data_IF_634759681196
#
_entry.id   IF_634759681196
#
_cell.length_a   1.000
_cell.length_b   1.000
_cell.length_c   1.000
_cell.angle_alpha   90.00
_cell.angle_beta   90.00
_cell.angle_gamma   90.00
#
_symmetry.space_group_name_H-M   'P 1'
#
loop_
_entity.id
_entity.type
_entity.pdbx_description
1 polymer ?
#
# COMPACT_ATOMS: atom_id res chain seq x y z
N UNK A 1 27.64 -15.57 22.70
CA UNK A 1 26.61 -15.76 23.51
C UNK A 1 25.08 -17.00 23.08
N UNK A 2 26.24 -18.20 22.65
CA UNK A 2 25.30 -19.16 22.34
C UNK A 2 24.79 -19.79 23.45
N UNK A 3 23.11 -19.55 23.16
CA UNK A 3 22.33 -19.69 24.15
C UNK A 3 21.67 -20.80 22.85
N UNK A 4 22.00 -22.01 23.05
CA UNK A 4 21.43 -23.13 22.15
C UNK A 4 20.53 -23.71 23.56
N UNK A 5 19.37 -23.33 23.65
CA UNK A 5 18.50 -24.61 24.24
C UNK A 5 18.37 -25.44 23.91
N UNK A 6 18.22 -26.80 24.05
CA UNK A 6 18.18 -27.92 23.62
C UNK A 6 16.78 -28.64 23.66
N UNK A 7 16.38 -28.82 22.02
CA UNK A 7 14.93 -29.98 22.23
C UNK A 7 15.52 -30.98 22.60
N UNK A 8 14.81 -31.73 23.24
CA UNK A 8 15.15 -33.35 23.15
C UNK A 8 14.31 -33.93 22.37
N UNK A 9 15.22 -34.04 21.29
CA UNK A 9 14.68 -34.95 20.46
C UNK A 9 16.23 -36.39 19.57
N UNK A 10 16.21 -37.39 20.42
CA UNK A 10 17.05 -38.15 20.15
C UNK A 10 17.77 -38.50 18.35
N UNK A 11 18.45 -37.83 18.05
CA UNK A 11 19.13 -37.92 17.13
C UNK A 11 20.80 -38.19 16.97
N UNK A 12 21.06 -39.41 16.42
CA UNK A 12 22.13 -40.45 16.84
C UNK A 12 23.07 -39.74 15.57
N UNK A 13 24.20 -39.31 16.36
CA UNK A 13 25.67 -38.40 15.79
C UNK A 13 26.43 -39.88 15.23
N UNK A 14 26.16 -40.36 14.11
CA UNK A 14 27.02 -41.25 13.63
C UNK A 14 28.54 -40.56 13.22
N UNK A 15 29.52 -40.95 13.98
CA UNK A 15 30.57 -40.41 14.26
C UNK A 15 31.04 -42.27 12.55
N UNK A 16 31.78 -41.24 12.10
CA UNK A 16 33.10 -42.01 10.98
C UNK A 16 33.85 -41.23 11.10
N UNK A 17 35.51 -41.61 12.53
CA UNK A 17 36.58 -41.44 12.15
C UNK A 17 37.13 -42.10 11.34
N UNK A 18 38.14 -40.89 9.88
CA UNK A 18 39.09 -41.71 9.07
C UNK A 18 40.10 -41.12 9.79
N UNK A 19 41.24 -41.52 10.96
CA UNK A 19 42.16 -41.21 10.80
C UNK A 19 43.29 -41.44 9.76
N UNK A 20 44.59 -40.68 9.24
CA UNK A 20 45.08 -40.50 8.43
C UNK A 20 46.44 -40.10 9.55
N UNK A 21 47.41 -40.41 9.96
CA UNK A 21 48.66 -39.64 10.39
C UNK A 21 50.21 -40.00 9.19
N UNK A 22 49.88 -38.65 8.22
CA UNK A 22 50.92 -38.31 7.56
C UNK A 22 52.62 -37.73 8.20
N UNK A 23 53.34 -38.16 8.32
CA UNK A 23 54.67 -37.80 8.15
C UNK A 23 55.05 -37.32 7.66
N UNK A 24 55.53 -35.78 7.37
CA UNK A 24 56.34 -34.86 6.36
C UNK A 24 57.79 -34.44 7.01
N UNK A 25 58.17 -35.08 6.57
CA UNK A 25 59.95 -35.06 7.16
C UNK A 25 60.47 -34.05 6.35
N UNK A 26 61.10 -32.23 7.13
CA UNK A 26 61.75 -31.52 6.39
C UNK A 26 63.66 -31.62 6.47
N UNK A 27 64.43 -31.72 5.60
CA UNK A 27 65.32 -32.27 6.33
C UNK A 27 66.69 -30.73 6.46
N UNK A 28 66.93 -29.85 7.21
CA UNK A 28 67.65 -29.11 7.82
C UNK A 28 68.80 -29.46 8.31
N UNK A 29 69.80 -29.44 8.53
CA UNK A 29 71.33 -29.80 9.01
C UNK A 29 71.20 -30.41 10.21
N UNK A 30 71.58 -32.15 11.05
CA UNK A 30 72.01 -32.64 11.36
C UNK A 30 71.52 -32.56 13.17
N UNK A 31 69.85 -32.54 12.83
CA UNK A 31 69.02 -32.80 14.07
C UNK A 31 67.85 -33.22 13.25
N UNK A 32 67.29 -34.49 13.25
CA UNK A 32 66.20 -35.32 13.56
C UNK A 32 64.93 -34.55 14.33
N UNK A 33 64.22 -33.45 13.41
CA UNK A 33 63.37 -33.29 13.98
C UNK A 33 61.92 -34.12 13.08
N UNK A 34 61.79 -35.11 14.23
CA UNK A 34 60.43 -35.54 14.10
C UNK A 34 59.27 -34.60 13.92
N UNK A 35 58.86 -33.22 13.26
CA UNK A 35 57.31 -33.30 13.34
C UNK A 35 56.51 -33.97 13.27
N UNK A 36 54.95 -34.55 14.23
CA UNK A 36 54.30 -35.00 14.54
C UNK A 36 53.27 -34.46 13.77
N UNK A 37 53.05 -33.97 13.11
CA UNK A 37 51.67 -33.51 12.20
C UNK A 37 50.59 -34.96 12.29
N UNK A 38 49.48 -34.24 12.79
CA UNK A 38 48.32 -35.21 12.99
C UNK A 38 47.66 -34.79 11.90
N UNK A 39 46.83 -34.90 10.83
CA UNK A 39 45.44 -34.51 10.58
C UNK A 39 44.54 -35.16 10.90
N UNK A 40 43.58 -34.19 11.43
CA UNK A 40 41.74 -34.73 11.27
C UNK A 40 41.27 -33.85 11.04
N UNK A 41 40.16 -35.09 9.84
CA UNK A 41 39.36 -34.67 9.35
C UNK A 41 38.06 -35.67 9.34
N UNK A 42 36.73 -34.38 9.72
CA UNK A 42 35.55 -35.17 9.84
C UNK A 42 34.41 -33.95 8.93
N UNK A 43 33.61 -35.35 8.80
CA UNK A 43 32.45 -34.50 7.72
C UNK A 43 31.41 -33.75 8.83
N UNK A 44 30.87 -33.06 8.87
CA UNK A 44 30.11 -32.19 10.14
C UNK A 44 28.83 -31.61 9.11
N UNK A 45 27.68 -31.50 9.13
CA UNK A 45 26.25 -30.80 9.06
C UNK A 45 26.06 -30.19 10.20
N UNK A 46 26.49 -28.83 9.93
CA UNK A 46 26.05 -27.85 11.05
C UNK A 46 25.11 -26.60 10.40
N UNK A 47 24.19 -26.31 11.40
CA UNK A 47 23.27 -25.31 11.78
C UNK A 47 23.65 -24.39 12.26
N UNK A 48 23.93 -23.50 11.76
CA UNK A 48 24.96 -22.19 12.36
C UNK A 48 23.41 -20.92 12.58
N UNK A 49 23.40 -20.01 13.55
CA UNK A 49 22.59 -18.66 13.72
C UNK A 49 23.20 -17.71 12.28
N UNK A 50 22.14 -17.51 12.00
CA UNK A 50 22.55 -16.01 11.36
C UNK A 50 22.22 -14.87 11.20
N UNK A 51 22.65 -13.32 12.09
CA UNK A 51 21.50 -12.31 11.98
C UNK A 51 21.29 -11.91 10.91
N UNK A 52 20.24 -11.86 10.16
CA UNK A 52 19.79 -11.22 9.08
C UNK A 52 18.91 -10.13 9.05
N UNK A 53 19.41 -8.69 8.10
CA UNK A 53 18.80 -7.54 8.21
C UNK A 53 17.89 -7.63 7.13
N UNK A 54 16.74 -7.36 7.18
CA UNK A 54 15.30 -7.76 6.15
C UNK A 54 14.84 -6.10 6.18
N UNK A 55 15.72 -5.24 5.74
CA UNK A 55 15.17 -4.11 5.81
C UNK A 55 14.97 -3.60 4.09
N UNK A 56 16.36 -4.24 3.23
CA UNK A 56 15.82 -4.20 2.16
C UNK A 56 15.33 -5.25 1.21
N UNK A 57 14.45 -6.20 2.22
CA UNK A 57 13.63 -7.48 0.98
C UNK A 57 12.84 -6.90 -0.21
N UNK A 58 12.96 -8.10 -1.06
CA UNK A 58 13.36 -8.88 -0.74
C UNK A 58 14.71 -8.72 -1.88
N UNK A 59 15.45 -7.31 -1.82
CA UNK A 59 16.60 -7.15 -2.91
C UNK A 59 17.69 -7.04 -1.89
N UNK A 60 17.83 -7.87 -0.04
CA UNK A 60 18.85 -7.87 0.33
C UNK A 60 20.15 -9.04 0.35
N UNK A 61 21.42 -8.33 0.90
CA UNK A 61 22.48 -9.23 0.86
C UNK A 61 22.86 -9.31 2.70
N UNK A 62 22.79 -10.68 2.81
CA UNK A 62 23.04 -11.60 4.18
C UNK A 62 24.40 -11.99 4.32
N UNK A 63 24.55 -11.87 5.60
CA UNK A 63 26.26 -11.67 5.78
C UNK A 63 26.08 -12.68 7.14
N UNK A 64 26.34 -13.98 6.68
CA UNK A 64 26.59 -15.13 7.51
C UNK A 64 27.69 -15.61 8.32
N UNK A 65 27.88 -15.02 9.57
CA UNK A 65 29.01 -15.47 10.09
C UNK A 65 28.89 -16.99 10.75
N UNK A 66 30.15 -17.96 10.40
CA UNK A 66 30.30 -19.16 11.23
C UNK A 66 31.59 -18.65 11.74
N UNK A 67 31.51 -19.18 13.22
CA UNK A 67 32.70 -19.08 14.14
C UNK A 67 32.91 -20.59 15.08
N UNK A 68 33.95 -20.59 14.84
CA UNK A 68 34.34 -21.91 15.41
C UNK A 68 35.81 -21.33 16.57
N UNK A 69 35.08 -22.05 17.45
CA UNK A 69 36.35 -21.64 19.13
C UNK A 69 36.41 -22.64 19.84
N UNK A 70 37.32 -23.10 19.83
CA UNK A 70 37.48 -23.71 21.72
C UNK A 70 36.61 -23.38 22.68
N UNK A 71 35.45 -24.58 22.90
CA UNK A 71 34.97 -24.46 24.20
C UNK A 71 35.63 -24.27 25.52
N UNK A 72 36.51 -25.08 25.78
CA UNK A 72 37.25 -25.50 27.14
C UNK A 72 38.93 -25.01 27.43
N UNK A 73 39.53 -24.54 26.10
CA UNK A 73 40.76 -24.25 26.20
C UNK A 73 40.99 -22.81 25.45
N UNK A 74 41.81 -22.00 26.32
CA UNK A 74 41.84 -20.57 25.87
C UNK A 74 43.29 -20.00 25.01
N UNK A 75 43.70 -18.59 24.77
CA UNK A 75 44.41 -18.44 23.93
C UNK A 75 45.73 -19.14 24.16
N UNK A 76 46.34 -19.35 25.43
CA UNK A 76 47.61 -19.76 26.13
C UNK A 76 47.64 -21.30 25.33
N UNK A 77 46.91 -21.86 25.43
CA UNK A 77 46.47 -23.24 25.85
C UNK A 77 46.46 -23.88 24.14
N UNK A 78 45.76 -22.96 23.16
CA UNK A 78 45.54 -23.28 21.83
C UNK A 78 45.07 -22.25 20.65
N UNK A 79 46.03 -21.58 20.08
CA UNK A 79 45.50 -21.14 18.77
C UNK A 79 45.04 -21.54 17.56
N UNK A 80 43.56 -20.98 16.96
CA UNK A 80 43.58 -21.23 16.07
C UNK A 80 43.83 -20.63 14.25
N UNK A 81 43.92 -21.42 13.74
CA UNK A 81 44.50 -20.30 12.38
C UNK A 81 43.78 -20.90 11.24
N UNK A 82 43.32 -20.04 10.38
CA UNK A 82 43.17 -21.11 8.26
C UNK A 82 44.46 -21.22 8.03
N UNK A 83 44.59 -22.59 7.43
CA UNK A 83 45.84 -23.32 6.62
C UNK A 83 45.93 -22.45 5.70
N UNK A 84 45.73 -21.61 5.14
CA UNK A 84 45.58 -20.65 3.97
C UNK A 84 45.18 -19.07 4.46
N UNK A 85 46.74 -18.47 4.22
CA UNK A 85 47.06 -17.40 4.40
C UNK A 85 46.28 -16.07 3.59
N UNK A 86 45.55 -16.42 2.87
CA UNK A 86 44.60 -15.68 1.89
C UNK A 86 43.12 -15.63 3.01
N UNK A 87 42.70 -14.34 3.03
CA UNK A 87 41.11 -14.02 3.48
C UNK A 87 40.12 -14.35 2.86
N UNK A 88 39.74 -15.14 0.94
CA UNK A 88 39.26 -15.64 0.28
C UNK A 88 38.87 -16.44 0.25
N UNK A 89 38.35 -17.36 1.11
CA UNK A 89 37.65 -18.62 1.20
C UNK A 89 36.91 -19.52 0.01
N UNK A 90 36.92 -18.92 -1.17
CA UNK A 90 35.82 -19.07 -2.16
C UNK A 90 36.61 -20.35 -2.97
N UNK A 91 38.11 -20.62 -2.75
CA UNK A 91 38.82 -21.77 -3.17
C UNK A 91 38.44 -23.42 -2.82
N UNK A 92 37.68 -22.87 -1.61
CA UNK A 92 36.77 -24.27 -1.20
C UNK A 92 36.01 -24.62 -1.42
N UNK A 93 34.98 -23.75 -1.50
CA UNK A 93 33.31 -24.07 -1.95
C UNK A 93 33.44 -24.96 -3.24
N UNK A 94 32.46 -26.18 -3.36
CA UNK A 94 32.13 -26.62 -4.43
C UNK A 94 31.47 -25.64 -6.08
N UNK A 95 32.18 -25.66 -7.42
CA UNK A 95 31.23 -24.72 -7.77
C UNK A 95 29.77 -25.10 -7.76
N UNK A 96 28.86 -26.15 -7.63
CA UNK A 96 27.64 -26.19 -7.36
C UNK A 96 26.92 -26.01 -6.29
N UNK A 97 27.86 -25.86 -4.94
CA UNK A 97 27.17 -25.44 -3.72
C UNK A 97 27.16 -23.31 -3.68
N UNK A 98 27.60 -22.87 -4.89
CA UNK A 98 28.01 -21.31 -4.88
C UNK A 98 26.18 -20.93 -5.45
N UNK A 99 25.75 -22.00 -6.15
CA UNK A 99 23.99 -21.21 -6.52
C UNK A 99 22.86 -22.10 -5.25
N UNK A 100 22.71 -21.43 -4.44
CA UNK A 100 21.09 -21.98 -3.90
C UNK A 100 19.76 -21.57 -4.51
N UNK A 101 18.67 -22.20 -4.37
CA UNK A 101 17.18 -21.57 -4.77
C UNK A 101 17.13 -20.62 -4.17
N UNK A 102 17.21 -20.08 -3.44
CA UNK A 102 17.00 -18.75 -3.12
C UNK A 102 17.70 -17.46 -2.94
N UNK A 103 19.11 -18.03 -2.86
CA UNK A 103 20.14 -17.30 -2.73
C UNK A 103 21.60 -17.63 -3.50
N UNK A 104 22.53 -17.01 -3.45
CA UNK A 104 23.69 -16.77 -4.45
C UNK A 104 24.71 -16.59 -3.70
N UNK A 105 26.15 -17.31 -3.10
CA UNK A 105 27.09 -17.09 -2.36
C UNK A 105 27.99 -16.14 -3.24
N UNK A 106 28.04 -15.10 -2.93
CA UNK A 106 29.03 -14.26 -3.91
C UNK A 106 30.30 -14.07 -3.23
N UNK A 107 30.72 -14.34 -1.75
CA UNK A 107 31.86 -14.49 -1.10
C UNK A 107 31.55 -14.92 0.13
N UNK A 108 32.78 -14.79 0.26
CA UNK A 108 33.55 -16.11 1.16
C UNK A 108 34.45 -15.40 2.64
N UNK A 109 34.69 -14.55 3.15
CA UNK A 109 35.53 -14.31 3.48
C UNK A 109 36.18 -14.91 5.28
N UNK A 110 37.65 -15.25 4.90
CA UNK A 110 38.22 -16.03 6.19
C UNK A 110 38.84 -15.00 6.98
N UNK A 111 38.42 -14.81 8.15
CA UNK A 111 38.80 -14.16 9.32
C UNK A 111 39.48 -14.89 10.63
N UNK A 112 40.77 -14.67 11.30
CA UNK A 112 40.78 -14.74 12.85
C UNK A 112 39.80 -14.08 13.50
N UNK A 113 39.53 -14.51 14.76
CA UNK A 113 39.20 -14.13 15.93
C UNK A 113 39.36 -14.04 17.26
N UNK A 114 39.80 -12.97 17.78
CA UNK A 114 39.94 -13.24 19.44
C UNK A 114 38.96 -12.62 20.14
N UNK A 115 38.10 -13.55 20.97
CA UNK A 115 37.47 -13.11 21.79
C UNK A 115 37.28 -12.88 23.45
N UNK A 116 37.32 -12.09 24.05
CA UNK A 116 37.31 -11.72 25.37
C UNK A 116 36.00 -12.55 26.31
N UNK A 117 36.34 -13.62 27.03
CA UNK A 117 35.32 -13.48 28.11
C UNK A 117 35.68 -13.09 29.44
N UNK A 118 34.75 -13.10 30.57
CA UNK A 118 35.14 -12.97 31.81
C UNK A 118 36.00 -14.05 32.38
N UNK A 119 35.94 -14.97 31.97
CA UNK A 119 37.38 -16.50 32.23
C UNK A 119 38.53 -16.34 31.62
N UNK A 120 38.94 -15.28 30.61
CA UNK A 120 39.69 -15.10 29.50
C UNK A 120 39.81 -14.45 28.08
N UNK A 121 40.42 -15.36 27.19
CA UNK A 121 40.79 -14.57 26.22
C UNK A 121 40.93 -15.83 25.16
N UNK A 122 39.77 -16.03 24.05
CA UNK A 122 39.93 -17.19 23.14
C UNK A 122 40.45 -16.96 22.08
N UNK A 123 40.99 -18.07 21.12
CA UNK A 123 41.52 -17.82 19.97
C UNK A 123 40.29 -18.47 18.96
N UNK A 124 39.68 -18.03 17.90
CA UNK A 124 38.65 -18.59 17.48
C UNK A 124 39.23 -18.42 15.64
N UNK A 125 38.53 -18.93 14.82
CA UNK A 125 38.79 -18.59 13.43
C UNK A 125 36.96 -18.09 12.71
N UNK A 126 36.57 -17.38 12.26
CA UNK A 126 35.64 -16.86 11.11
C UNK A 126 35.42 -16.89 9.58
N UNK A 127 34.90 -17.68 9.68
CA UNK A 127 34.02 -17.61 8.28
C UNK A 127 32.43 -17.33 7.63
N UNK A 128 32.93 -15.36 6.98
CA UNK A 128 31.61 -14.76 6.31
C UNK A 128 31.40 -15.39 5.08
N UNK A 129 30.01 -15.70 5.27
CA UNK A 129 29.61 -16.01 3.65
C UNK A 129 28.64 -14.96 3.70
N UNK A 130 28.51 -14.15 2.88
CA UNK A 130 28.17 -13.45 2.16
C UNK A 130 27.12 -13.86 1.12
N UNK A 131 26.04 -14.16 1.51
CA UNK A 131 24.76 -14.27 0.37
C UNK A 131 23.51 -13.52 -0.41
N UNK A 132 23.65 -13.08 -1.63
CA UNK A 132 22.79 -12.42 -1.79
C UNK A 132 21.71 -12.97 -2.23
N UNK A 133 20.32 -12.63 -2.17
CA UNK A 133 18.77 -13.41 -2.37
C UNK A 133 18.89 -13.11 -4.36
N UNK A 134 18.36 -14.09 -4.42
CA UNK A 134 17.67 -14.43 -5.89
C UNK A 134 16.07 -13.47 -5.81
N UNK A 135 16.17 -12.30 -6.52
CA UNK A 135 14.70 -11.82 -6.25
C UNK A 135 13.38 -11.55 -7.20
N UNK A 136 13.93 -12.00 -8.57
CA UNK A 136 12.94 -11.85 -9.67
C UNK A 136 12.00 -12.45 -9.61
N UNK A 137 11.60 -13.76 -8.97
CA UNK A 137 10.52 -14.42 -8.54
C UNK A 137 9.50 -13.81 -7.96
N UNK A 138 10.24 -13.56 -6.87
CA UNK A 138 9.45 -12.66 -5.38
C UNK A 138 9.16 -11.36 -5.87
N UNK A 139 9.53 -10.68 -6.78
CA UNK A 139 9.15 -9.13 -7.27
C UNK A 139 7.97 -9.61 -8.25
N UNK A 140 8.37 -10.71 -9.30
CA UNK A 140 7.33 -10.83 -10.53
C UNK A 140 5.56 -10.99 -9.77
N UNK A 141 5.84 -11.99 -8.60
CA UNK A 141 4.35 -12.50 -7.67
C UNK A 141 4.24 -11.83 -6.67
N UNK A 142 4.91 -10.33 -6.41
CA UNK A 142 4.34 -9.44 -5.08
C UNK A 142 4.29 -8.23 -5.51
N UNK A 143 5.12 -7.64 -7.04
CA UNK A 143 4.94 -6.85 -6.75
C UNK A 143 3.85 -6.88 -8.38
N UNK A 144 3.53 -7.56 -9.22
CA UNK A 144 3.04 -7.84 -10.33
C UNK A 144 1.47 -7.62 -9.82
N UNK A 145 0.97 -8.68 -9.75
CA UNK A 145 -0.41 -8.67 -8.95
C UNK A 145 -0.71 -7.27 -8.13
N UNK A 146 0.40 -6.83 -7.38
CA UNK A 146 -0.40 -5.60 -6.35
C UNK A 146 -0.37 -4.41 -7.35
N UNK A 147 0.31 -4.13 -8.72
CA UNK A 147 0.82 -3.22 -9.33
C UNK A 147 -0.95 -3.09 -10.24
N UNK A 148 -1.09 -4.28 -10.59
CA UNK A 148 -2.30 -4.58 -11.41
C UNK A 148 -3.71 -4.67 -10.33
N UNK A 149 -3.32 -4.64 -8.76
CA UNK A 149 -5.10 -4.04 -7.91
C UNK A 149 -4.35 -2.66 -8.32
N UNK A 150 -3.82 -1.87 -7.99
CA UNK A 150 -4.00 -0.36 -8.63
C UNK A 150 -4.64 -0.15 -9.48
N UNK A 151 -3.93 -0.48 -10.44
CA UNK A 151 -4.02 0.00 -11.78
C UNK A 151 -6.38 -0.28 -11.93
N UNK A 152 -6.05 -1.81 -10.96
CA UNK A 152 -7.46 -2.01 -11.34
C UNK A 152 -9.00 -0.89 -10.87
N UNK A 153 -8.04 -0.40 -9.78
CA UNK A 153 -8.32 0.15 -9.22
C UNK A 153 -9.04 1.92 -9.12
N UNK A 154 -8.19 2.14 -10.11
CA UNK A 154 -8.45 3.20 -11.06
C UNK A 154 -9.18 3.17 -12.58
N UNK A 155 -9.22 1.95 -13.18
CA UNK A 155 -10.13 1.17 -14.44
C UNK A 155 -11.06 1.38 -13.84
N UNK A 156 -12.07 1.40 -12.67
CA UNK A 156 -13.26 0.79 -12.27
C UNK A 156 -14.23 2.77 -12.17
N UNK A 157 -13.32 3.22 -12.52
CA UNK A 157 -13.64 5.14 -12.46
C UNK A 157 -14.06 5.16 -14.63
N UNK A 158 -13.55 4.26 -15.08
CA UNK A 158 -13.53 3.85 -16.66
C UNK A 158 -15.44 3.63 -16.78
N UNK A 159 -15.44 2.67 -16.01
CA UNK A 159 -16.90 1.94 -15.80
C UNK A 159 -18.56 2.70 -15.99
N UNK A 160 -19.20 2.90 -16.47
CA UNK A 160 -20.41 3.82 -16.64
C UNK A 160 -21.13 3.80 -15.33
N UNK A 161 -21.72 4.90 -14.90
CA UNK A 161 -21.86 4.99 -13.34
C UNK A 161 -23.72 3.96 -13.38
N UNK A 162 -24.21 4.07 -14.24
CA UNK A 162 -25.35 3.09 -14.29
C UNK A 162 -25.44 1.63 -13.31
N UNK A 163 -24.35 1.28 -13.27
CA UNK A 163 -23.92 -0.09 -12.86
C UNK A 163 -22.79 0.08 -11.27
N UNK A 164 -23.79 0.79 -10.50
CA UNK A 164 -23.26 1.37 -8.99
C UNK A 164 -22.53 -0.12 -7.92
N UNK A 165 -23.33 -1.21 -8.49
CA UNK A 165 -22.90 -2.21 -7.55
C UNK A 165 -21.66 -2.99 -7.70
N UNK A 166 -21.66 -3.06 -9.06
CA UNK A 166 -19.88 -3.76 -9.72
C UNK A 166 -19.23 -2.78 -9.76
N UNK A 167 -18.84 -1.69 -9.56
CA UNK A 167 -17.76 -0.30 -9.05
C UNK A 167 -17.39 -0.62 -7.34
N UNK A 168 -18.43 -0.98 -6.94
CA UNK A 168 -18.28 -1.48 -5.19
C UNK A 168 -17.71 -2.90 -5.07
N UNK A 169 -18.01 -3.42 -5.90
CA UNK A 169 -17.73 -4.69 -5.16
C UNK A 169 -15.93 -4.98 -6.01
N UNK A 170 -15.70 -4.95 -7.15
CA UNK A 170 -14.23 -4.02 -7.60
C UNK A 170 -13.11 -3.25 -6.72
N UNK A 171 -14.15 -2.35 -6.06
CA UNK A 171 -13.11 -1.42 -5.07
C UNK A 171 -12.62 -2.49 -3.68
N UNK A 172 -13.85 -2.90 -3.29
CA UNK A 172 -13.75 -3.56 -2.09
C UNK A 172 -13.02 -4.68 -1.69
N UNK A 173 -13.52 -5.70 -3.37
CA UNK A 173 -12.45 -6.75 -3.14
C UNK A 173 -10.30 -6.43 -3.90
N UNK A 174 -10.48 -5.10 -4.51
CA UNK A 174 -9.02 -4.47 -4.42
C UNK A 174 -8.66 -4.47 -3.20
N UNK A 175 -8.80 -3.94 -1.95
CA UNK A 175 -8.70 -3.57 -1.09
C UNK A 175 -8.62 -5.09 -0.10
N UNK A 176 -9.36 -5.91 -0.33
CA UNK A 176 -9.10 -7.37 0.52
C UNK A 176 -8.24 -8.08 -0.15
N UNK A 177 -7.96 -7.97 -1.64
CA UNK A 177 -6.56 -8.31 -2.37
C UNK A 177 -5.33 -7.94 -1.89
N UNK A 178 -5.29 -6.76 -1.82
CA UNK A 178 -3.90 -5.99 -1.17
C UNK A 178 -3.60 -6.00 0.08
N UNK A 179 -4.70 -6.41 1.17
CA UNK A 179 -4.39 -6.55 2.69
C UNK A 179 -3.99 -8.33 2.77
N UNK A 180 -4.98 -9.12 1.51
CA UNK A 180 -4.12 -10.38 1.66
C UNK A 180 -3.12 -10.61 1.07
N UNK A 181 -2.44 -10.26 0.50
CA UNK A 181 -0.73 -9.90 -0.24
C UNK A 181 0.11 -9.65 0.70
N UNK A 182 -0.13 -8.53 1.50
CA UNK A 182 0.67 -8.12 3.03
C UNK A 182 0.62 -9.24 4.12
N UNK A 183 -0.22 -9.61 4.45
CA UNK A 183 -0.11 -10.80 5.01
C UNK A 183 0.52 -11.97 4.44
N UNK A 184 -0.06 -12.29 3.48
CA UNK A 184 0.67 -13.71 2.80
C UNK A 184 2.48 -13.74 2.86
N UNK A 185 2.72 -12.56 2.76
CA UNK A 185 4.39 -11.71 2.77
C UNK A 185 4.69 -11.96 3.62
N UNK A 186 4.06 -11.29 4.91
CA UNK A 186 4.58 -11.18 6.30
C UNK A 186 4.67 -12.50 7.02
N UNK A 187 3.48 -13.54 6.34
CA UNK A 187 3.95 -15.06 7.24
C UNK A 187 4.85 -15.70 6.16
N UNK A 188 5.36 -15.41 5.19
CA UNK A 188 6.41 -15.84 4.11
C UNK A 188 7.56 -15.99 4.78
N UNK A 189 7.61 -14.78 6.01
CA UNK A 189 9.39 -14.50 6.56
C UNK A 189 8.79 -14.74 8.22
N UNK A 190 10.02 -14.73 8.67
CA UNK A 190 9.93 -14.58 10.52
C UNK A 190 9.85 -12.99 10.78
N UNK A 191 8.89 -13.21 11.61
CA UNK A 191 7.99 -11.65 12.02
C UNK A 191 9.38 -10.99 12.73
N UNK A 192 9.60 -9.25 11.91
CA UNK A 192 10.42 -8.35 12.24
C UNK A 192 9.93 -7.21 12.25
N UNK A 193 9.96 -6.29 13.67
CA UNK A 193 9.89 -5.39 14.06
C UNK A 193 9.80 -3.79 13.29
N UNK A 194 10.79 -3.84 11.90
CA UNK A 194 10.96 -2.95 11.49
C UNK A 194 10.25 -2.75 9.92
N UNK A 195 10.05 -1.96 9.29
CA UNK A 195 9.51 -1.83 8.03
C UNK A 195 10.41 -2.24 7.02
N UNK A 196 10.19 -3.67 6.57
CA UNK A 196 10.54 -3.76 4.82
C UNK A 196 10.26 -3.02 3.51
N UNK A 197 11.09 -2.90 2.43
CA UNK A 197 11.13 -2.04 1.43
C UNK A 197 9.84 -2.48 1.01
N UNK A 198 9.50 -3.47 0.73
CA UNK A 198 7.99 -4.28 0.04
C UNK A 198 6.78 -3.59 0.92
N UNK A 199 7.38 -3.85 2.33
CA UNK A 199 6.38 -2.98 3.40
C UNK A 199 5.44 -1.78 2.61
N UNK A 200 6.35 -1.20 2.44
CA UNK A 200 6.50 0.56 2.00
C UNK A 200 5.94 0.57 0.86
N UNK A 201 5.85 -0.02 -0.49
CA UNK A 201 5.34 -0.50 -1.85
C UNK A 201 3.91 -0.54 -1.55
N UNK A 202 3.49 -1.64 -0.81
CA UNK A 202 2.58 -2.60 -0.35
C UNK A 202 1.54 -1.66 0.49
N UNK A 203 1.93 -0.86 1.29
CA UNK A 203 1.18 0.51 2.07
C UNK A 203 0.87 1.76 1.38
N UNK A 204 1.87 1.90 0.57
CA UNK A 204 1.30 2.76 -0.13
C UNK A 204 0.14 2.60 -1.12
N UNK A 205 0.72 1.33 -1.84
CA UNK A 205 -0.61 1.10 -2.65
C UNK A 205 -1.42 0.69 -2.00
N UNK A 206 -1.73 0.01 -0.88
CA UNK A 206 -3.06 0.58 0.03
C UNK A 206 -4.10 2.04 0.28
N UNK A 207 -2.85 2.53 0.40
CA UNK A 207 -3.72 3.76 0.37
C UNK A 207 -3.90 4.31 -0.85
N UNK A 208 -3.54 4.15 -2.40
CA UNK A 208 -3.87 4.72 -3.44
C UNK A 208 -5.14 3.61 -3.91
N UNK A 209 -5.66 2.45 -3.22
CA UNK A 209 -7.05 1.86 -3.38
C UNK A 209 -8.26 2.32 -2.58
N UNK A 210 -7.60 2.60 -1.61
CA UNK A 210 -8.34 2.95 -0.07
C UNK A 210 -8.98 4.36 -0.79
N UNK A 211 -8.26 5.32 -1.36
CA UNK A 211 -8.72 6.43 -2.14
C UNK A 211 -9.34 6.69 -3.05
N UNK A 212 -9.29 5.58 -4.26
CA UNK A 212 -9.82 6.00 -4.81
C UNK A 212 -11.55 4.65 -4.65
N UNK A 213 -11.58 4.54 -3.60
CA UNK A 213 -12.76 3.86 -2.28
C UNK A 213 -13.49 4.67 -2.37
N UNK A 214 -12.57 6.00 -1.03
CA UNK A 214 -13.41 7.30 -1.12
C UNK A 214 -13.80 8.33 -1.92
N UNK A 215 -13.50 8.22 -3.33
CA UNK A 215 -13.48 9.03 -4.19
C UNK A 215 -15.26 8.39 -4.49
N UNK A 216 -15.08 7.16 -4.41
CA UNK A 216 -16.02 6.75 -5.63
C UNK A 216 -17.31 6.88 -4.18
N UNK A 217 -17.39 6.73 -3.11
CA UNK A 217 -18.11 7.03 -1.90
C UNK A 217 -18.58 8.18 -1.71
N UNK A 218 -17.72 9.19 -2.30
CA UNK A 218 -17.98 11.19 -2.85
C UNK A 218 -18.87 10.86 -4.01
N UNK A 219 -18.62 10.61 -5.12
CA UNK A 219 -19.61 10.75 -6.21
C UNK A 219 -20.74 9.79 -5.86
N UNK A 220 -20.40 8.79 -4.81
CA UNK A 220 -22.02 8.38 -4.94
C UNK A 220 -22.98 9.51 -4.46
N UNK A 221 -22.38 10.43 -3.07
CA UNK A 221 -23.10 11.19 -2.42
C UNK A 221 -24.08 12.21 -3.36
N UNK A 222 -23.04 12.50 -4.11
CA UNK A 222 -23.47 13.68 -5.18
C UNK A 222 -24.31 12.97 -6.11
N UNK A 223 -24.27 11.88 -6.65
CA UNK A 223 -25.30 11.43 -7.24
C UNK A 223 -26.75 11.70 -6.71
N UNK A 224 -26.42 11.18 -5.22
CA UNK A 224 -27.80 10.65 -3.94
C UNK A 224 -28.36 12.20 -4.31
N UNK A 225 -27.33 12.79 -3.83
CA UNK A 225 -28.05 14.68 -3.62
C UNK A 225 -28.54 15.41 -5.23
N UNK A 226 -27.99 14.50 -6.16
CA UNK A 226 -28.43 15.44 -7.72
C UNK A 226 -29.80 14.49 -7.72
N UNK A 227 -29.94 13.54 -7.68
CA UNK A 227 -31.09 12.60 -7.83
C UNK A 227 -32.88 13.23 -6.86
N UNK A 228 -32.24 14.01 -5.47
CA UNK A 228 -33.00 14.23 -4.70
C UNK A 228 -33.54 15.84 -5.03
N UNK A 229 -32.23 16.54 -5.83
CA UNK A 229 -32.45 17.72 -6.17
C UNK A 229 -33.38 17.43 -7.44
N UNK A 230 -33.26 17.01 -8.41
CA UNK A 230 -34.57 16.74 -9.58
C UNK A 230 -35.78 16.29 -8.77
N UNK A 231 -36.10 15.50 -8.25
CA UNK A 231 -37.28 15.17 -7.62
C UNK A 231 -37.74 16.09 -6.95
N UNK A 232 -36.97 17.24 -5.78
CA UNK A 232 -37.66 18.91 -6.04
C UNK A 232 -37.80 19.54 -7.27
N UNK A 233 -37.47 19.45 -7.85
CA UNK A 233 -37.31 20.18 -8.71
C UNK A 233 -38.94 19.78 -9.50
N UNK A 234 -38.93 18.79 -10.05
CA UNK A 234 -40.10 18.26 -10.94
C UNK A 234 -41.24 18.46 -9.59
N UNK A 235 -41.56 18.38 -8.34
CA UNK A 235 -42.22 18.80 -7.22
C UNK A 235 -43.08 19.98 -7.58
N UNK A 236 -41.69 20.93 -7.80
CA UNK A 236 -41.93 22.73 -7.96
C UNK A 236 -42.65 22.62 -9.02
N UNK A 237 -42.59 22.29 -10.26
CA UNK A 237 -42.57 22.38 -11.71
C UNK A 237 -44.14 22.46 -11.63
N UNK A 238 -44.14 21.10 -11.63
CA UNK A 238 -45.44 20.09 -11.80
C UNK A 238 -46.40 21.47 -10.87
N UNK A 239 -46.50 21.92 -9.62
CA UNK A 239 -46.65 22.51 -9.01
C UNK A 239 -47.27 23.81 -9.17
N UNK A 240 -46.35 24.84 -10.39
CA UNK A 240 -46.15 25.99 -10.70
C UNK A 240 -46.96 25.38 -12.06
N UNK A 241 -47.15 24.66 -12.48
CA UNK A 241 -47.86 24.27 -13.90
C UNK A 241 -49.63 24.70 -12.91
N UNK A 242 -49.84 23.66 -11.99
CA UNK A 242 -51.07 23.33 -11.19
C UNK A 242 -51.48 24.70 -10.80
N UNK A 243 -50.89 25.89 -10.38
CA UNK A 243 -51.64 26.67 -9.50
C UNK A 243 -51.79 27.89 -11.24
N UNK A 244 -50.66 28.15 -11.73
CA UNK A 244 -50.86 28.93 -13.35
C UNK A 244 -52.15 28.21 -13.88
N UNK A 245 -52.22 26.66 -14.35
CA UNK A 245 -53.97 26.70 -14.55
C UNK A 245 -55.04 26.81 -13.96
N UNK A 246 -54.91 26.90 -12.65
CA UNK A 246 -55.74 27.54 -11.26
C UNK A 246 -56.55 28.63 -12.06
N UNK A 247 -55.20 29.64 -12.21
CA UNK A 247 -55.32 31.04 -12.74
C UNK A 247 -55.97 30.95 -14.31
N UNK A 248 -56.03 30.25 -14.55
CA UNK A 248 -56.17 30.03 -16.36
C UNK A 248 -58.30 29.56 -16.13
N UNK A 249 -58.75 28.77 -15.22
CA UNK A 249 -59.64 28.46 -15.38
C UNK A 249 -60.79 29.44 -14.59
N UNK A 250 -60.40 30.40 -13.64
CA UNK A 250 -60.98 31.26 -13.18
C UNK A 250 -61.63 32.18 -13.67
N UNK A 251 -61.33 32.47 -15.06
CA UNK A 251 -61.32 33.72 -16.24
C UNK A 251 -61.83 32.97 -17.67
N UNK A 252 -63.35 32.95 -17.79
CA UNK A 252 -63.83 32.32 -18.98
C UNK A 252 -63.90 33.63 -20.24
N UNK A 253 -63.01 34.45 -20.29
CA UNK A 253 -62.85 35.11 -21.36
C UNK A 253 -61.59 34.76 -22.27
N UNK A 254 -61.71 35.41 -23.30
CA UNK A 254 -61.10 34.71 -24.85
C UNK A 254 -59.31 35.22 -25.36
N UNK A 255 -58.85 36.08 -23.98
CA UNK A 255 -57.80 36.50 -23.99
C UNK A 255 -56.44 36.34 -24.08
N UNK A 256 -55.91 35.74 -25.22
CA UNK A 256 -54.48 34.57 -25.20
C UNK A 256 -53.20 35.07 -24.27
N UNK A 257 -53.32 35.72 -23.16
CA UNK A 257 -51.97 36.24 -22.15
C UNK A 257 -51.60 35.12 -21.36
N UNK A 258 -50.61 34.54 -21.44
CA UNK A 258 -50.24 33.72 -20.73
C UNK A 258 -49.85 34.06 -18.99
N UNK A 259 -50.18 33.60 -17.78
CA UNK A 259 -50.39 33.80 -16.69
C UNK A 259 -48.09 34.29 -16.27
N UNK A 260 -48.58 35.40 -15.93
CA UNK A 260 -47.13 35.37 -15.00
C UNK A 260 -46.54 34.66 -13.85
N UNK A 261 -45.55 33.81 -13.58
CA UNK A 261 -45.62 33.48 -12.53
C UNK A 261 -44.29 34.00 -12.10
N UNK A 262 -44.08 34.16 -10.45
CA UNK A 262 -42.89 34.60 -10.24
C UNK A 262 -42.47 33.65 -8.65
N UNK A 263 -41.56 33.66 -8.53
CA UNK A 263 -41.02 32.64 -7.03
C UNK A 263 -40.07 33.44 -6.25
N UNK A 264 -40.74 33.71 -5.18
CA UNK A 264 -40.02 34.97 -4.28
C UNK A 264 -39.65 33.90 -2.73
N UNK A 265 -38.54 33.36 -2.83
CA UNK A 265 -38.59 32.29 -1.84
C UNK A 265 -39.30 31.20 -1.65
N UNK A 266 -39.94 30.56 -0.80
CA UNK A 266 -40.97 29.70 -0.93
C UNK A 266 -41.56 29.88 -1.23
N UNK A 267 -42.66 31.00 -1.64
CA UNK A 267 -43.87 31.13 -2.37
C UNK A 267 -43.91 31.72 -3.61
N UNK A 268 -44.56 30.62 -4.22
CA UNK A 268 -45.03 30.70 -5.51
C UNK A 268 -46.04 31.56 -6.00
N UNK A 269 -46.01 33.23 -6.44
CA UNK A 269 -47.18 33.70 -7.30
C UNK A 269 -47.68 33.69 -8.21
N UNK A 270 -48.54 33.54 -8.65
CA UNK A 270 -49.08 33.71 -10.24
C UNK A 270 -49.79 34.73 -10.37
N UNK A 271 -50.43 35.85 -11.45
CA UNK A 271 -51.00 36.85 -11.75
C UNK A 271 -51.30 36.60 -13.08
N UNK A 272 -52.67 36.93 -13.25
CA UNK A 272 -52.91 37.40 -14.62
C UNK A 272 -54.44 38.54 -14.78
N UNK A 273 -54.26 39.32 -15.53
CA UNK A 273 -55.04 40.48 -15.15
C UNK A 273 -55.72 40.98 -14.04
N UNK A 274 -54.91 41.47 -13.12
CA UNK A 274 -55.33 42.02 -11.89
C UNK A 274 -55.43 40.63 -10.47
N UNK A 275 -55.26 39.46 -10.71
CA UNK A 275 -55.78 38.53 -10.04
C UNK A 275 -54.51 38.23 -9.68
N UNK A 276 -54.67 37.69 -8.37
CA UNK A 276 -53.45 37.33 -7.68
C UNK A 276 -53.47 35.93 -7.23
N UNK A 277 -52.83 34.92 -7.18
CA UNK A 277 -52.61 33.44 -6.62
C UNK A 277 -51.17 33.37 -5.97
N UNK A 278 -51.31 32.82 -4.73
CA UNK A 278 -50.66 32.58 -3.86
C UNK A 278 -49.93 31.22 -3.01
N UNK A 279 -49.22 30.77 -3.40
CA UNK A 279 -48.79 29.72 -2.63
C UNK A 279 -47.74 29.24 -1.88
N UNK A 280 -47.64 28.49 -0.37
CA UNK A 280 -46.48 28.50 0.47
C UNK A 280 -45.90 26.79 0.35
N UNK A 281 -44.68 26.72 0.13
CA UNK A 281 -43.46 26.22 0.29
C UNK A 281 -43.31 25.48 1.02
N UNK A 282 -43.65 23.97 2.29
CA UNK A 282 -42.95 23.74 3.20
C UNK A 282 -42.41 22.72 3.13
N UNK A 283 -41.22 21.81 3.25
CA UNK A 283 -40.88 20.74 3.12
C UNK A 283 -41.18 20.20 1.78
N UNK A 284 -41.33 20.46 0.77
CA UNK A 284 -42.18 19.90 -0.46
C UNK A 284 -43.21 19.93 -0.59
N UNK A 285 -44.10 20.27 0.32
CA UNK A 285 -45.78 20.14 1.21
C UNK A 285 -45.72 21.08 0.69
N UNK A 286 -46.78 21.70 -0.33
CA UNK A 286 -47.03 22.79 -0.51
C UNK A 286 -48.86 22.84 -0.04
N UNK A 287 -49.13 24.06 1.18
CA UNK A 287 -50.84 23.71 1.62
C UNK A 287 -51.56 24.81 0.04
N UNK A 288 -53.21 24.61 0.03
CA UNK A 288 -53.35 25.21 -0.95
C UNK A 288 -53.69 26.44 -1.59
N UNK A 289 -53.74 26.61 -2.78
CA UNK A 289 -53.44 27.68 -3.11
C UNK A 289 -54.51 28.92 -2.95
N UNK A 290 -54.25 30.05 -2.42
CA UNK A 290 -55.16 30.72 -1.54
C UNK A 290 -55.64 32.04 -2.90
N UNK A 291 -56.45 32.26 -2.86
CA UNK A 291 -57.51 33.73 -3.32
C UNK A 291 -57.59 34.51 -2.84
N UNK A 292 -56.79 35.50 -2.63
CA UNK A 292 -56.59 36.63 -1.90
C UNK A 292 -57.49 37.69 -3.55
N UNK A 293 -58.95 38.04 -2.65
CA UNK A 293 -59.93 39.06 -3.68
C UNK A 293 -59.51 40.08 -2.80
N UNK A 294 -58.70 41.18 -3.89
CA UNK A 294 -58.92 42.63 -4.19
C UNK A 294 -57.86 42.82 -3.13
N UNK A 295 -56.72 43.25 -3.90
CA UNK A 295 -55.79 43.97 -3.46
C UNK A 295 -55.08 44.81 -4.94
N UNK A 296 -55.96 46.28 -4.16
CA UNK A 296 -55.31 47.19 -5.21
C UNK A 296 -53.35 47.70 -5.89
N UNK A 297 -53.10 47.77 -6.45
CA UNK A 297 -51.73 48.03 -6.97
C UNK A 297 -51.46 48.66 -5.74
N UNK A 298 -49.75 48.47 -5.15
CA UNK A 298 -48.98 48.46 -4.76
C UNK A 298 -47.36 47.43 -5.23
N UNK A 299 -47.03 47.69 -6.04
CA UNK A 299 -45.80 46.59 -6.05
C UNK A 299 -44.88 47.00 -4.63
N UNK A 300 -44.45 46.66 -3.80
CA UNK A 300 -43.29 46.73 -2.89
C UNK A 300 -42.24 46.15 -3.67
N UNK A 301 -41.33 47.18 -4.13
CA UNK A 301 -40.25 47.31 -4.08
C UNK A 301 -39.48 46.93 -2.74
N UNK A 302 -39.63 45.88 -2.04
CA UNK A 302 -38.21 45.57 -0.76
C UNK A 302 -37.20 44.99 -1.64
N UNK A 303 -36.46 46.25 -1.70
CA UNK A 303 -35.12 45.67 -1.84
C UNK A 303 -34.33 44.44 -0.62
N UNK A 304 -33.34 43.93 -0.75
CA UNK A 304 -32.30 43.55 0.69
C UNK A 304 -33.02 42.93 1.64
N UNK A 305 -33.63 41.73 1.57
CA UNK A 305 -32.66 40.83 2.56
C UNK A 305 -32.91 39.00 2.26
N UNK A 306 -32.45 38.32 1.26
CA UNK A 306 -31.97 37.07 1.46
C UNK A 306 -30.57 36.77 0.61
N UNK A 307 -29.58 37.26 0.82
CA UNK A 307 -28.42 37.13 0.36
C UNK A 307 -27.78 36.00 0.70
N UNK A 308 -27.96 35.61 2.06
CA UNK A 308 -27.07 34.12 2.51
C UNK A 308 -27.84 32.80 2.13
N UNK A 309 -28.94 32.63 1.66
CA UNK A 309 -29.67 31.58 0.72
C UNK A 309 -29.55 31.70 -0.59
N UNK A 310 -29.35 32.53 -1.46
CA UNK A 310 -29.23 32.53 -2.68
C UNK A 310 -27.79 32.12 -3.15
N UNK A 311 -26.81 32.38 -2.56
CA UNK A 311 -24.98 32.07 -2.72
C UNK A 311 -25.37 30.58 -2.38
N UNK A 312 -25.72 30.13 -1.18
CA UNK A 312 -25.85 28.53 -0.92
C UNK A 312 -26.45 27.96 -2.17
N UNK A 313 -28.06 28.43 -2.74
CA UNK A 313 -28.91 27.51 -3.65
C UNK A 313 -27.95 27.64 -5.19
N UNK A 314 -27.24 28.69 -5.71
CA UNK A 314 -26.31 29.09 -6.91
C UNK A 314 -25.16 27.60 -7.02
N UNK A 315 -24.31 27.75 -5.49
CA UNK A 315 -23.34 26.57 -5.51
C UNK A 315 -23.86 25.05 -5.82
N UNK A 316 -25.50 24.88 -4.97
CA UNK A 316 -26.06 23.59 -4.90
C UNK A 316 -26.09 23.20 -6.60
N UNK A 317 -26.27 24.20 -7.24
CA UNK A 317 -26.80 23.77 -8.87
C UNK A 317 -25.56 23.65 -9.28
N UNK A 318 -24.24 24.36 -9.09
CA UNK A 318 -23.14 24.33 -9.82
C UNK A 318 -22.68 22.46 -9.43
N UNK A 319 -22.38 22.14 -8.44
CA UNK A 319 -22.03 21.20 -7.72
C UNK A 319 -22.90 20.07 -8.16
N UNK A 320 -24.24 20.21 -8.69
CA UNK A 320 -25.27 19.19 -9.42
C UNK A 320 -25.04 19.06 -10.52
N UNK A 321 -24.09 19.66 -11.40
CA UNK A 321 -23.82 19.64 -12.56
C UNK A 321 -23.85 18.32 -13.10
N UNK A 322 -23.90 17.82 -14.58
CA UNK A 322 -23.75 16.38 -14.79
C UNK A 322 -22.19 16.52 -15.18
N UNK A 323 -21.96 17.94 -15.81
CA UNK A 323 -20.37 18.51 -16.21
C UNK A 323 -19.27 18.34 -15.08
N UNK A 324 -20.18 18.58 -13.69
CA UNK A 324 -18.95 18.74 -12.80
C UNK A 324 -18.11 17.42 -12.13
N UNK A 325 -19.65 16.18 -12.25
CA UNK A 325 -19.72 15.08 -11.75
C UNK A 325 -18.63 14.39 -12.94
N UNK A 326 -18.91 14.33 -13.77
CA UNK A 326 -18.52 13.44 -15.23
C UNK A 326 -16.54 14.17 -15.23
N UNK A 327 -16.64 15.94 -14.92
CA UNK A 327 -15.12 16.19 -14.67
C UNK A 327 -14.47 15.87 -13.63
N UNK A 328 -15.47 15.10 -12.16
CA UNK A 328 -14.89 14.93 -11.31
C UNK A 328 -13.82 12.81 -11.31
N UNK A 329 -14.75 12.36 -12.26
CA UNK A 329 -14.28 11.12 -12.56
C UNK A 329 -12.95 11.15 -13.82
N UNK A 330 -13.09 12.14 -14.82
CA UNK A 330 -12.25 12.16 -15.55
C UNK A 330 -10.45 12.53 -15.24
N UNK A 331 -10.66 13.82 -14.07
CA UNK A 331 -9.79 14.18 -13.45
C UNK A 331 -9.05 13.53 -12.36
N UNK A 332 -9.69 12.47 -11.95
CA UNK A 332 -9.42 11.37 -10.67
C UNK A 332 -8.55 10.75 -11.78
N UNK A 333 -8.52 10.30 -12.64
CA UNK A 333 -8.18 9.12 -13.53
C UNK A 333 -7.28 9.53 -14.35
N UNK A 334 -6.82 11.10 -14.44
CA UNK A 334 -5.76 11.53 -15.17
C UNK A 334 -4.66 11.77 -13.90
N UNK A 335 -5.02 12.47 -12.56
CA UNK A 335 -4.34 12.30 -11.41
C UNK A 335 -4.03 11.04 -10.98
N UNK A 336 -4.78 10.02 -10.69
CA UNK A 336 -4.29 8.44 -10.04
C UNK A 336 -3.45 7.77 -10.76
N UNK A 337 -3.38 8.05 -11.97
CA UNK A 337 -2.76 7.75 -12.91
C UNK A 337 -0.74 7.99 -13.17
N UNK A 338 -1.08 9.50 -12.73
CA UNK A 338 0.22 10.23 -12.91
C UNK A 338 1.03 9.95 -11.70
N UNK A 339 0.06 10.18 -11.12
CA UNK A 339 0.75 10.14 -8.93
C UNK A 339 1.29 8.58 -8.74
N UNK A 340 0.81 7.51 -8.96
CA UNK A 340 0.99 6.19 -9.46
C UNK A 340 2.42 5.99 -9.97
N UNK A 341 2.05 6.26 -11.52
CA UNK A 341 3.40 6.35 -11.96
C UNK A 341 4.60 7.17 -11.71
N UNK A 342 4.49 8.12 -11.08
CA UNK A 342 5.49 8.85 -10.68
C UNK A 342 6.22 8.56 -9.29
N UNK A 343 5.19 7.87 -8.56
CA UNK A 343 5.55 6.94 -7.39
C UNK A 343 6.56 5.62 -7.44
N UNK A 344 5.77 4.59 -8.62
CA UNK A 344 6.77 3.51 -9.04
C UNK A 344 8.47 4.22 -9.88
N UNK A 345 8.12 5.05 -10.22
CA UNK A 345 9.11 5.46 -11.15
C UNK A 345 9.99 6.00 -9.50
N UNK A 346 9.83 6.72 -8.96
CA UNK A 346 10.47 7.46 -7.23
C UNK A 346 11.21 6.11 -6.79
N UNK A 347 10.17 5.02 -6.58
CA UNK A 347 10.13 3.86 -5.49
C UNK A 347 11.10 2.79 -6.63
N UNK A 348 11.04 2.88 -7.74
CA UNK A 348 12.22 2.22 -8.51
C UNK A 348 13.51 2.47 -8.60
N UNK A 349 13.65 3.91 -8.50
CA UNK A 349 15.36 5.09 -8.64
C UNK A 349 15.63 4.70 -7.57
N UNK A 350 14.78 4.76 -6.25
CA UNK A 350 15.31 4.85 -4.88
C UNK A 350 15.78 3.68 -4.84
N UNK A 351 15.08 2.71 -4.71
CA UNK A 351 15.74 1.32 -4.95
C UNK A 351 16.83 0.77 -5.65
N UNK A 352 17.03 1.19 -6.67
CA UNK A 352 18.05 0.77 -7.71
C UNK A 352 19.50 1.40 -7.67
N UNK A 353 19.31 3.10 -7.16
CA UNK A 353 20.32 3.88 -7.04
C UNK A 353 20.20 3.98 -5.68
N UNK A 354 19.76 3.98 -4.87
CA UNK A 354 20.30 4.62 -3.60
C UNK A 354 19.83 3.20 -2.33
N UNK A 355 20.11 2.43 -2.58
CA UNK A 355 20.14 1.23 -1.57
C UNK A 355 20.94 1.48 -0.31
N UNK A 356 21.57 2.33 0.13
CA UNK A 356 22.30 2.80 1.46
C UNK A 356 21.73 3.97 1.99
N UNK A 357 20.43 4.37 1.42
CA UNK A 357 19.56 5.65 2.49
C UNK A 357 18.64 4.61 2.71
N UNK A 358 18.13 3.50 2.28
CA UNK A 358 17.17 2.97 3.08
C UNK A 358 17.75 1.88 4.26
N UNK A 359 18.87 2.09 4.73
CA UNK A 359 19.44 1.47 5.61
C UNK A 359 19.34 2.17 6.57
#
# INVERSE_FOLDING_TARGET
MIQGSVPTSTGTVREKLNKSSGIKGEREEGRHFFCLLSLHSFRVTLKASCPMDLRLYPMDVQHCPLIIESYGYDMNNIAYKWEIDSEDGMSFVPSDMKMLPQFKLTKLQLSSLYTTYVIGNWSGVKASFTLQRLYSYQVIHLYGPSALIVTLSWLTFLLPRNQSPARVTLGVTSVLTIVTILTMSNNAMPKVNYVKAIDKYLIVSFLFVFCSLVEYAIVLLLDRGKRKFELRKKEVGNFTDKCAESVRQDNGSRRRKQPVVTLEGNVIHAFRNGRAKSASLTNGKCLKCCSDENLGMHVPQTETQSNCGKCWNGVQEYIYREAFIVGVDEFSLKLFSFVFFTFNLFYWLTLFFFPDYIM
#
